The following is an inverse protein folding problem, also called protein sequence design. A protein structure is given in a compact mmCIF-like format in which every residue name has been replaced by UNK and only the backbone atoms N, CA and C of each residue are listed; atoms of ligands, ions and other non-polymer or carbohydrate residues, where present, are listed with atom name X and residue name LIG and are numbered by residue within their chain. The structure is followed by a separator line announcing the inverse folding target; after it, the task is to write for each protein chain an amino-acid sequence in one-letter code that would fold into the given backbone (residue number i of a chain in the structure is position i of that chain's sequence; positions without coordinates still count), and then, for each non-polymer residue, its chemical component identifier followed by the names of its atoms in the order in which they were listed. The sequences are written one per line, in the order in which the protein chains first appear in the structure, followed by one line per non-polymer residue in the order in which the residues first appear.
data_IF_004157107324
#
_entry.id   IF_004157107324
#
_cell.length_a   1.000
_cell.length_b   1.000
_cell.length_c   1.000
_cell.angle_alpha   90.00
_cell.angle_beta   90.00
_cell.angle_gamma   90.00
#
_symmetry.space_group_name_H-M   'P 1'
#
loop_
_entity.id
_entity.type
_entity.pdbx_description
1 polymer ?
#
# COMPACT_ATOMS: atom_id res chain seq x y z
N UNK A 1 10.29 -1.83 -9.83
CA UNK A 1 9.12 -1.27 -9.13
C UNK A 1 9.83 -0.96 -8.04
N UNK A 2 10.61 -0.27 -7.07
CA UNK A 2 11.14 -0.14 -5.78
C UNK A 2 9.55 0.02 -4.38
N UNK A 3 8.60 -1.11 -4.82
CA UNK A 3 7.50 -0.99 -3.76
C UNK A 3 8.64 -1.08 -2.57
N UNK A 4 8.36 -0.22 -1.77
CA UNK A 4 8.70 -0.15 -0.76
C UNK A 4 8.76 -1.60 0.55
N UNK A 5 9.66 -2.62 -0.09
CA UNK A 5 9.64 -3.75 0.54
C UNK A 5 9.44 -4.18 2.26
N UNK A 6 9.74 -3.14 3.10
CA UNK A 6 9.93 -3.33 4.41
C UNK A 6 7.95 -2.99 4.36
N UNK A 7 7.48 -1.63 4.04
CA UNK A 7 5.75 -1.69 3.94
C UNK A 7 5.51 -2.11 3.64
N UNK A 8 5.22 -2.98 2.86
CA UNK A 8 4.78 -4.19 2.01
C UNK A 8 4.75 -5.39 3.15
N UNK A 9 5.44 -5.26 4.17
CA UNK A 9 5.82 -6.56 4.74
C UNK A 9 4.57 -6.04 6.06
N UNK A 10 4.54 -4.78 6.62
CA UNK A 10 3.87 -4.06 7.11
C UNK A 10 2.59 -4.39 7.19
N UNK A 11 2.14 -3.40 6.07
CA UNK A 11 0.95 -3.45 5.32
C UNK A 11 0.13 -4.98 5.35
N UNK A 12 0.86 -5.64 4.82
CA UNK A 12 0.39 -7.63 5.11
C UNK A 12 0.07 -7.79 6.34
N UNK A 13 0.96 -7.64 6.91
CA UNK A 13 1.06 -7.91 8.62
C UNK A 13 -0.28 -7.16 9.05
N UNK A 14 -1.01 -5.87 8.82
CA UNK A 14 -2.25 -5.75 9.23
C UNK A 14 -3.03 -6.04 8.73
N UNK A 15 -2.91 -7.01 7.79
CA UNK A 15 -4.36 -7.41 7.12
C UNK A 15 -4.80 -6.39 5.63
N UNK A 16 -3.87 -5.55 5.52
CA UNK A 16 -4.22 -5.01 4.12
C UNK A 16 -3.20 -5.44 3.15
N UNK A 17 -4.85 -5.75 2.36
CA UNK A 17 -4.19 -6.30 1.20
C UNK A 17 -4.01 -4.97 -0.24
N UNK A 18 -2.97 -5.88 -1.26
CA UNK A 18 -2.51 -4.57 -2.33
C UNK A 18 -3.61 -4.19 -3.11
N UNK A 19 -4.27 -2.79 -3.45
CA UNK A 19 -5.11 -2.60 -3.81
C UNK A 19 -4.68 -2.25 -5.74
N UNK A 20 -3.68 -1.00 -5.69
CA UNK A 20 -2.94 -0.63 -7.10
C UNK A 20 -2.03 0.30 -6.59
N UNK A 21 -1.13 0.22 -7.73
CA UNK A 21 -0.19 1.21 -8.07
C UNK A 21 -0.39 2.01 -9.05
N UNK A 22 0.09 3.87 -8.71
CA UNK A 22 -0.66 4.60 -9.78
C UNK A 22 0.37 5.90 -9.45
N UNK A 23 0.67 6.92 -10.59
CA UNK A 23 1.45 7.94 -10.45
C UNK A 23 0.86 9.14 -10.36
N UNK A 24 0.55 9.86 -9.14
CA UNK A 24 0.02 10.97 -9.11
C UNK A 24 0.82 12.09 -9.65
N UNK A 25 0.65 13.23 -10.29
CA UNK A 25 0.93 14.48 -11.07
C UNK A 25 1.15 15.42 -9.73
N UNK A 26 0.75 15.28 -8.64
CA UNK A 26 0.58 16.57 -7.74
C UNK A 26 1.93 16.48 -6.96
N UNK A 27 2.65 16.35 -7.26
CA UNK A 27 4.34 16.11 -6.71
C UNK A 27 5.03 15.50 -7.00
N UNK A 28 5.51 15.62 -8.32
CA UNK A 28 7.02 15.50 -8.92
C UNK A 28 8.52 15.14 -8.01
N UNK A 29 8.07 16.13 -7.51
CA UNK A 29 9.18 16.84 -6.36
C UNK A 29 10.13 15.77 -5.33
N UNK A 30 8.57 15.43 -5.11
CA UNK A 30 9.53 13.87 -4.11
C UNK A 30 10.04 12.89 -4.45
N UNK A 31 11.20 12.60 -3.41
CA UNK A 31 11.93 11.38 -3.78
C UNK A 31 10.77 10.23 -3.84
N UNK A 32 11.43 9.81 -4.59
CA UNK A 32 10.34 8.10 -5.00
C UNK A 32 9.32 8.61 -5.86
N UNK A 33 8.66 9.57 -6.33
CA UNK A 33 7.57 9.64 -7.05
C UNK A 33 7.48 9.03 -8.16
N UNK A 34 9.07 8.73 -8.61
CA UNK A 34 9.01 8.19 -9.91
C UNK A 34 8.77 6.68 -9.80
N UNK A 35 8.65 6.34 -8.98
CA UNK A 35 8.28 4.90 -8.40
C UNK A 35 6.77 4.97 -8.40
N UNK A 36 6.03 5.67 -8.02
CA UNK A 36 4.61 5.95 -7.99
C UNK A 36 4.11 5.24 -6.33
N UNK A 37 2.98 5.36 -6.40
CA UNK A 37 2.37 5.71 -4.81
C UNK A 37 1.66 4.03 -4.70
N UNK A 38 1.71 3.21 -3.74
CA UNK A 38 1.09 1.92 -3.78
C UNK A 38 -0.49 2.10 -2.68
N UNK A 39 -1.95 1.90 -2.89
CA UNK A 39 -3.09 1.34 -2.49
C UNK A 39 -3.02 0.63 -1.47
N UNK A 40 -3.25 0.22 -0.53
CA UNK A 40 -3.66 -1.03 -0.12
C UNK A 40 -5.01 -0.73 0.90
N UNK A 41 -5.85 -1.78 1.15
CA UNK A 41 -7.20 -2.05 1.68
C UNK A 41 -7.40 -3.22 2.12
N UNK A 42 -8.33 -2.63 3.06
CA UNK A 42 -9.23 -4.10 4.09
C UNK A 42 -10.59 -3.32 3.93
N UNK A 43 -11.62 -4.55 3.88
CA UNK A 43 -12.89 -4.29 4.64
C UNK A 43 -13.23 -4.50 6.13
N UNK A 44 -14.17 -4.01 6.35
CA UNK A 44 -14.13 -4.02 8.51
C UNK A 44 -14.24 -6.08 8.46
N UNK A 45 -14.70 -6.37 7.90
CA UNK A 45 -15.61 -7.89 7.44
C UNK A 45 -14.62 -8.26 7.40
N UNK A 46 -13.13 -8.27 6.60
CA UNK A 46 -11.89 -9.01 6.04
C UNK A 46 -11.37 -8.59 7.50
N UNK A 47 -10.97 -7.65 8.12
CA UNK A 47 -10.46 -7.28 9.36
C UNK A 47 -10.66 -8.14 10.15
N UNK A 48 -12.03 -8.54 10.39
CA UNK A 48 -12.35 -8.88 11.48
C UNK A 48 -11.97 -10.52 11.62
N UNK A 49 -12.12 -11.17 10.64
CA UNK A 49 -11.98 -12.53 9.97
C UNK A 49 -10.87 -13.03 10.06
N UNK A 50 -9.32 -11.88 10.07
CA UNK A 50 -8.00 -12.21 10.30
C UNK A 50 -7.85 -12.03 11.79
N UNK A 51 -8.80 -11.65 12.68
CA UNK A 51 -8.32 -11.54 14.13
C UNK A 51 -9.00 -12.67 14.67
N UNK A 52 -9.37 -13.62 14.26
CA UNK A 52 -10.08 -14.64 14.62
C UNK A 52 -9.63 -15.73 15.09
#
# INVERSE_FOLDING_TARGET
MAVNHASRATMNSLGLRYARAFHHERDPSRLGAEHGDVEYSTTREQWLNQRS
#
